data_IF_045062160395
#
_entry.id   IF_045062160395
#
_cell.length_a   1.000
_cell.length_b   1.000
_cell.length_c   1.000
_cell.angle_alpha   90.00
_cell.angle_beta   90.00
_cell.angle_gamma   90.00
#
_symmetry.space_group_name_H-M   'P 1'
#
loop_
_entity.id
_entity.type
_entity.pdbx_description
1 polymer ?
#
# COMPACT_ATOMS: atom_id res chain seq x y z
N UNK A 2 1.89 -2.83 7.36
CA UNK A 2 1.88 -1.95 6.20
C UNK A 2 2.08 -2.78 4.93
N UNK A 3 1.23 -2.55 3.92
CA UNK A 3 1.21 -3.29 2.65
C UNK A 3 0.98 -2.34 1.47
N UNK A 4 1.05 -2.86 0.23
CA UNK A 4 0.90 -2.07 -0.99
C UNK A 4 -0.51 -2.21 -1.60
N UNK A 5 -1.05 -1.11 -2.15
CA UNK A 5 -2.37 -0.98 -2.77
C UNK A 5 -2.21 -0.35 -4.15
N UNK A 6 -2.21 -1.18 -5.20
CA UNK A 6 -1.89 -0.79 -6.57
C UNK A 6 -0.44 -0.33 -6.68
N UNK A 7 -0.18 0.90 -6.25
CA UNK A 7 1.12 1.56 -6.20
C UNK A 7 1.23 2.60 -5.05
N UNK A 8 0.34 2.55 -4.04
CA UNK A 8 0.45 3.32 -2.78
C UNK A 8 0.70 2.38 -1.59
N UNK A 9 1.40 2.86 -0.56
CA UNK A 9 1.54 2.16 0.72
C UNK A 9 0.28 2.44 1.56
N UNK A 10 -0.34 1.40 2.13
CA UNK A 10 -1.44 1.54 3.09
C UNK A 10 -1.16 0.68 4.34
N UNK A 11 -1.44 1.24 5.53
CA UNK A 11 -1.18 0.61 6.82
C UNK A 11 -2.49 0.41 7.62
#
# INVERSE_FOLDING_TARGET
>A
XCTWEGNKLTCX
#
